data_IF_706907904642
#
_entry.id   IF_706907904642
#
_cell.length_a   1.000
_cell.length_b   1.000
_cell.length_c   1.000
_cell.angle_alpha   90.00
_cell.angle_beta   90.00
_cell.angle_gamma   90.00
#
_symmetry.space_group_name_H-M   'P 1'
#
loop_
_entity.id
_entity.type
_entity.pdbx_description
1 polymer ?
#
# COMPACT_ATOMS: atom_id res chain seq x y z
N UNK A 1 30.68 -3.83 8.66
CA UNK A 1 29.73 -2.92 8.36
C UNK A 1 29.19 -4.42 8.84
N UNK A 2 28.25 -3.72 10.19
CA UNK A 2 26.69 -4.26 10.21
C UNK A 2 25.76 -4.61 8.94
N UNK A 3 25.22 -6.26 9.07
CA UNK A 3 24.40 -6.70 7.24
C UNK A 3 23.15 -5.76 8.16
N UNK A 4 21.99 -4.78 8.03
CA UNK A 4 21.23 -4.27 8.01
C UNK A 4 20.27 -5.93 7.78
N UNK A 5 19.78 -6.03 8.76
CA UNK A 5 18.85 -7.24 9.11
C UNK A 5 17.62 -7.12 8.87
N UNK A 6 16.70 -7.16 7.55
CA UNK A 6 15.17 -6.65 7.53
C UNK A 6 15.00 -7.77 8.25
N UNK A 7 13.76 -7.12 9.06
CA UNK A 7 12.91 -7.32 9.94
C UNK A 7 11.65 -7.19 9.30
N UNK A 8 10.57 -8.81 8.68
CA UNK A 8 9.20 -8.36 8.17
C UNK A 8 8.30 -8.31 9.48
N UNK A 9 7.27 -7.42 9.58
CA UNK A 9 6.23 -7.49 10.40
C UNK A 9 5.25 -8.02 9.63
N UNK A 10 4.29 -9.47 10.16
CA UNK A 10 3.27 -9.30 9.39
C UNK A 10 1.86 -8.93 10.29
N UNK A 11 1.56 -8.82 9.20
CA UNK A 11 0.44 -8.27 9.64
C UNK A 11 -1.77 -9.31 8.74
N UNK A 12 -1.72 -10.58 9.58
CA UNK A 12 -2.65 -11.71 8.39
C UNK A 12 -1.04 -12.25 7.52
N UNK A 13 -1.77 -11.66 6.32
CA UNK A 13 -1.51 -11.82 4.79
C UNK A 13 0.13 -10.95 4.39
N UNK A 14 -0.20 -9.49 4.85
CA UNK A 14 0.54 -8.46 4.65
C UNK A 14 2.53 -8.79 5.85
N UNK A 15 3.27 -8.76 4.92
CA UNK A 15 4.32 -8.62 5.45
C UNK A 15 4.53 -7.19 5.30
N UNK A 16 5.44 -6.15 6.04
CA UNK A 16 5.79 -5.07 6.22
C UNK A 16 7.48 -5.08 6.64
N UNK A 17 8.66 -4.82 5.28
CA UNK A 17 9.90 -4.84 5.85
C UNK A 17 10.01 -3.83 6.64
N UNK A 18 10.84 -3.84 7.98
CA UNK A 18 11.31 -2.45 8.34
C UNK A 18 12.81 -3.00 8.61
N UNK A 19 13.28 -1.85 8.75
CA UNK A 19 14.84 -1.87 8.88
C UNK A 19 15.12 -2.12 10.36
N UNK A 20 16.37 -2.27 10.68
CA UNK A 20 16.88 -1.71 12.16
C UNK A 20 16.28 -0.57 12.91
N UNK A 21 16.71 0.36 12.34
CA UNK A 21 16.54 1.55 12.75
C UNK A 21 15.25 2.17 13.12
N UNK A 22 14.39 0.94 12.25
CA UNK A 22 13.01 1.03 12.35
C UNK A 22 12.04 0.75 13.67
N UNK A 23 12.85 -0.65 14.01
CA UNK A 23 12.84 -0.96 14.86
C UNK A 23 13.28 -0.87 16.25
N UNK A 24 14.01 0.12 16.89
CA UNK A 24 14.47 0.14 17.34
C UNK A 24 13.65 1.78 17.78
N UNK A 25 13.83 2.36 17.02
CA UNK A 25 12.81 3.49 17.04
C UNK A 25 11.03 3.11 17.58
N UNK A 26 10.48 1.88 16.89
CA UNK A 26 9.52 1.09 17.18
C UNK A 26 9.74 0.81 18.80
N UNK A 27 10.62 0.78 19.30
CA UNK A 27 10.73 -0.17 20.80
C UNK A 27 10.35 0.92 21.64
N UNK A 28 10.86 2.38 21.53
CA UNK A 28 10.84 3.66 21.78
C UNK A 28 9.34 4.57 21.58
N UNK A 29 8.53 3.33 21.08
CA UNK A 29 7.26 3.97 20.40
C UNK A 29 7.22 5.45 19.85
N UNK A 30 8.21 5.38 18.42
CA UNK A 30 8.62 6.30 18.01
C UNK A 30 9.14 5.93 17.33
N UNK A 31 8.49 5.87 15.39
CA UNK A 31 9.11 6.60 14.41
C UNK A 31 9.44 7.79 13.90
N UNK A 32 10.64 7.97 14.58
CA UNK A 32 11.18 9.85 14.04
C UNK A 32 11.41 10.72 15.11
N UNK A 33 12.46 11.62 15.68
CA UNK A 33 12.96 11.81 16.73
C UNK A 33 13.00 13.42 16.11
N UNK A 34 12.55 13.89 15.31
CA UNK A 34 12.65 15.56 14.99
C UNK A 34 11.28 15.95 14.37
N UNK A 35 11.32 17.12 14.95
CA UNK A 35 9.90 18.08 14.61
C UNK A 35 9.45 17.80 13.09
N UNK A 36 10.34 17.34 12.23
CA UNK A 36 10.02 16.78 10.70
C UNK A 36 11.24 15.38 10.79
N UNK A 37 9.97 14.58 10.17
CA UNK A 37 10.76 12.97 9.65
C UNK A 37 10.24 12.74 8.68
N UNK A 38 10.83 11.93 7.77
CA UNK A 38 10.54 11.86 6.66
C UNK A 38 11.26 10.28 6.34
N UNK A 39 10.66 9.05 6.07
CA UNK A 39 10.98 7.70 6.05
C UNK A 39 10.04 7.25 5.32
N UNK A 40 10.39 6.00 4.17
CA UNK A 40 9.81 5.08 3.00
C UNK A 40 9.92 3.74 3.62
N UNK A 41 9.23 3.04 3.07
CA UNK A 41 9.62 1.37 3.35
C UNK A 41 8.63 1.09 2.31
N UNK A 42 8.78 -0.21 1.93
CA UNK A 42 8.28 -1.44 0.83
C UNK A 42 7.66 -2.40 1.52
N UNK A 43 6.45 -2.77 1.07
CA UNK A 43 5.74 -4.03 1.59
C UNK A 43 5.24 -4.91 0.04
N UNK A 44 4.77 -5.83 0.77
CA UNK A 44 4.06 -6.58 -0.53
C UNK A 44 2.67 -7.22 0.38
N UNK A 45 1.68 -7.29 -0.71
CA UNK A 45 0.11 -7.91 -0.19
C UNK A 45 -0.15 -8.96 -1.51
N UNK A 46 -0.02 -10.02 -1.68
CA UNK A 46 -0.49 -10.89 -2.30
C UNK A 46 0.92 -10.58 -3.75
N UNK A 47 0.93 -10.25 -4.64
CA UNK A 47 2.05 -9.92 -5.81
C UNK A 47 1.89 -8.33 -6.04
N UNK A 48 1.35 -7.59 -5.41
CA UNK A 48 1.40 -6.24 -5.22
C UNK A 48 2.52 -6.10 -4.11
N UNK A 49 3.21 -4.73 -4.68
CA UNK A 49 4.39 -4.20 -3.87
C UNK A 49 3.50 -2.79 -3.56
N UNK A 50 3.73 -2.71 -2.22
CA UNK A 50 3.09 -1.32 -1.94
C UNK A 50 4.51 -0.22 -1.50
N UNK A 51 4.48 0.94 -2.09
CA UNK A 51 5.66 1.51 -1.63
C UNK A 51 5.01 3.08 -0.67
N UNK A 52 5.40 2.98 0.75
CA UNK A 52 4.97 4.03 1.58
C UNK A 52 5.71 4.82 1.73
N UNK A 53 5.36 6.34 1.57
CA UNK A 53 6.17 7.14 2.32
C UNK A 53 5.60 7.90 3.54
N UNK A 54 5.98 8.19 4.71
CA UNK A 54 5.70 8.61 5.67
C UNK A 54 6.25 9.63 6.25
N UNK A 55 5.38 10.95 6.39
CA UNK A 55 5.90 12.46 6.74
C UNK A 55 5.24 12.90 8.20
N UNK A 56 6.45 13.28 9.19
CA UNK A 56 5.93 14.14 9.80
C UNK A 56 6.32 15.63 9.93
N UNK A 57 5.18 16.67 10.05
CA UNK A 57 5.80 17.61 9.95
C UNK A 57 5.12 18.50 11.13
N UNK A 58 5.48 19.23 11.81
CA UNK A 58 4.38 20.59 12.78
C UNK A 58 3.55 19.70 13.93
N UNK A 59 3.81 18.28 14.11
CA UNK A 59 2.67 17.82 15.03
C UNK A 59 1.67 17.45 14.01
N UNK A 60 1.80 16.61 12.66
CA UNK A 60 1.10 16.44 12.19
C UNK A 60 1.74 15.37 11.38
N UNK A 61 1.16 13.93 10.78
CA UNK A 61 1.68 12.72 10.66
C UNK A 61 1.24 12.06 9.24
N UNK A 62 1.63 11.86 7.71
CA UNK A 62 0.81 11.26 7.00
C UNK A 62 1.67 10.21 6.42
N UNK A 63 1.09 9.65 5.43
CA UNK A 63 1.36 8.55 4.82
C UNK A 63 0.98 8.68 3.63
N UNK A 64 1.76 8.23 2.19
CA UNK A 64 1.62 8.70 0.74
C UNK A 64 1.85 6.86 0.25
N UNK A 65 0.63 6.17 -0.06
CA UNK A 65 0.86 4.84 -0.36
C UNK A 65 0.55 4.93 -1.68
N UNK A 66 1.67 4.27 -2.49
CA UNK A 66 1.55 3.85 -4.11
C UNK A 66 1.84 2.94 -4.34
N UNK A 67 0.69 1.92 -5.35
CA UNK A 67 1.42 0.91 -6.20
C UNK A 67 0.67 0.59 -7.25
N UNK A 68 1.35 -0.31 -7.81
CA UNK A 68 0.04 -0.42 -9.46
C UNK A 68 -0.38 -2.03 -9.02
N UNK A 69 -1.40 -1.92 -9.71
CA UNK A 69 -2.93 -3.04 -8.98
C UNK A 69 -2.76 -3.98 -10.23
N UNK A 70 -2.42 -3.72 -11.31
CA UNK A 70 -2.65 -4.65 -12.47
C UNK A 70 -1.84 -3.63 -13.55
N UNK A 71 -2.55 -4.38 -15.02
CA UNK A 71 -2.21 -4.21 -15.88
C UNK A 71 -3.27 -4.22 -17.07
N UNK A 72 -3.81 -3.16 -18.05
CA UNK A 72 -5.35 -3.61 -18.69
C UNK A 72 -4.78 -4.12 -19.95
N UNK A 73 -4.85 -5.75 -20.35
CA UNK A 73 -4.64 -6.06 -21.91
C UNK A 73 -5.08 -5.38 -22.92
N UNK A 74 -4.39 -5.32 -23.80
CA UNK A 74 -4.65 -4.72 -24.97
C UNK A 74 -5.48 -5.29 -25.69
N UNK A 75 -6.59 -4.74 -26.27
CA UNK A 75 -7.62 -5.15 -26.61
C UNK A 75 -7.92 -6.31 -27.83
N UNK A 76 -6.51 -6.28 -28.42
CA UNK A 76 -6.58 -7.46 -28.76
C UNK A 76 -6.36 -9.05 -27.85
N UNK A 77 -6.25 -8.70 -27.00
CA UNK A 77 -5.50 -9.65 -26.19
C UNK A 77 -7.10 -10.75 -25.49
N UNK A 78 -7.62 -10.00 -25.05
CA UNK A 78 -8.78 -9.90 -23.92
C UNK A 78 -9.73 -9.03 -24.07
N UNK A 79 -10.96 -8.97 -24.97
CA UNK A 79 -12.13 -8.67 -24.30
C UNK A 79 -12.77 -8.79 -23.00
N UNK A 80 -13.03 -9.95 -22.83
CA UNK A 80 -13.69 -10.07 -21.45
C UNK A 80 -12.63 -9.44 -20.13
N UNK A 81 -11.91 -10.05 -19.82
CA UNK A 81 -10.46 -9.74 -19.08
C UNK A 81 -10.83 -8.34 -19.06
N UNK A 82 -10.66 -7.05 -20.22
CA UNK A 82 -11.16 -6.16 -20.27
C UNK A 82 -12.12 -5.40 -19.94
N UNK A 83 -13.20 -6.07 -19.36
CA UNK A 83 -14.26 -5.75 -19.27
C UNK A 83 -14.50 -6.51 -17.44
N UNK A 84 -14.06 -7.25 -17.32
CA UNK A 84 -14.25 -7.87 -15.62
C UNK A 84 -13.47 -6.91 -14.98
N UNK A 85 -11.93 -5.95 -15.56
CA UNK A 85 -11.07 -5.32 -14.97
C UNK A 85 -11.61 -3.81 -14.56
N UNK A 86 -12.50 -3.38 -16.00
CA UNK A 86 -12.75 -2.19 -15.60
C UNK A 86 -14.17 -2.46 -14.30
N UNK A 87 -14.88 -3.20 -14.68
CA UNK A 87 -15.81 -3.60 -13.82
C UNK A 87 -15.28 -3.35 -12.22
N UNK A 88 -14.46 -4.07 -11.96
CA UNK A 88 -13.79 -4.07 -10.57
C UNK A 88 -13.54 -2.69 -10.05
N UNK A 89 -12.75 -2.08 -11.22
CA UNK A 89 -12.19 -1.01 -11.08
C UNK A 89 -13.07 0.04 -10.64
N UNK A 90 -14.78 0.27 -11.50
CA UNK A 90 -15.59 1.14 -11.06
C UNK A 90 -16.21 0.55 -9.74
N UNK A 91 -16.56 -0.29 -9.61
CA UNK A 91 -17.01 -0.81 -8.26
C UNK A 91 -15.96 -0.34 -6.95
N UNK A 92 -14.71 -0.60 -7.12
CA UNK A 92 -13.60 0.09 -6.34
C UNK A 92 -13.65 1.69 -5.99
N UNK A 93 -13.85 2.28 -7.28
CA UNK A 93 -14.27 3.91 -6.91
C UNK A 93 -15.24 4.10 -6.68
N UNK A 94 -16.58 3.50 -6.85
CA UNK A 94 -17.79 3.89 -6.16
C UNK A 94 -17.76 3.60 -4.93
N UNK A 95 -17.03 2.51 -4.16
CA UNK A 95 -16.76 2.00 -2.42
C UNK A 95 -15.71 2.67 -2.40
N UNK A 96 -14.36 3.04 -2.29
CA UNK A 96 -13.48 3.51 -1.80
C UNK A 96 -12.79 5.08 -2.25
N UNK A 97 -14.00 5.87 -3.26
CA UNK A 97 -13.46 6.86 -3.80
C UNK A 97 -12.36 6.62 -4.95
N UNK A 98 -11.85 8.03 -5.44
CA UNK A 98 -11.15 7.91 -6.68
C UNK A 98 -9.13 7.88 -6.34
N UNK A 99 -9.24 6.62 -5.41
CA UNK A 99 -7.89 6.23 -5.62
C UNK A 99 -6.57 5.31 -6.00
N UNK A 100 -7.94 4.71 -6.57
CA UNK A 100 -7.15 3.36 -8.29
C UNK A 100 -7.74 4.18 -9.31
N UNK A 101 -6.94 4.82 -10.09
CA UNK A 101 -6.66 5.85 -11.26
C UNK A 101 -6.27 4.64 -12.68
N UNK A 102 -6.98 4.28 -13.45
CA UNK A 102 -6.43 3.94 -14.95
C UNK A 102 -5.52 5.32 -15.53
N UNK A 103 -4.51 4.70 -15.92
CA UNK A 103 -3.44 5.66 -16.47
C UNK A 103 -2.96 4.99 -16.92
N UNK A 104 -2.16 5.14 -18.28
CA UNK A 104 -1.54 3.99 -19.42
C UNK A 104 -1.86 3.00 -19.63
N UNK A 105 -2.67 2.47 -19.15
CA UNK A 105 -3.06 1.07 -19.84
C UNK A 105 -2.93 0.22 -17.69
N UNK A 106 -2.29 1.17 -17.07
CA UNK A 106 -2.11 0.48 -15.60
C UNK A 106 -3.16 0.75 -14.43
N UNK A 107 -3.13 0.23 -13.34
CA UNK A 107 -4.22 0.67 -12.33
C UNK A 107 -3.61 1.10 -11.45
N UNK A 108 -3.36 2.23 -11.09
CA UNK A 108 -2.31 2.80 -9.86
C UNK A 108 -3.03 2.90 -9.19
N UNK A 109 -2.69 2.89 -7.67
CA UNK A 109 -3.50 3.29 -6.30
C UNK A 109 -2.41 4.30 -5.73
N UNK A 110 -2.87 5.86 -5.67
CA UNK A 110 -2.55 6.59 -4.85
C UNK A 110 -3.26 7.18 -3.35
N UNK A 111 -2.60 6.72 -2.84
CA UNK A 111 -3.87 7.52 -1.49
C UNK A 111 -3.39 7.99 -0.23
N UNK A 112 -3.71 9.25 0.21
CA UNK A 112 -2.93 9.78 1.85
C UNK A 112 -3.52 9.16 2.56
N UNK A 113 -3.03 8.64 3.84
CA UNK A 113 -3.65 8.85 5.40
C UNK A 113 -2.97 9.93 6.02
N UNK A 114 -3.71 10.10 7.28
CA UNK A 114 -3.72 10.68 8.30
C UNK A 114 -3.18 10.25 9.31
N UNK A 115 -2.28 10.19 9.95
CA UNK A 115 -1.69 8.70 10.83
C UNK A 115 -1.29 10.00 12.42
N UNK A 116 -1.74 9.51 13.38
CA UNK A 116 -1.94 10.04 14.47
C UNK A 116 0.03 10.19 14.62
N UNK A 117 -0.16 11.43 15.23
CA UNK A 117 1.53 12.27 15.57
C UNK A 117 2.04 11.97 17.00
N UNK A 118 3.09 11.73 17.49
CA UNK A 118 3.60 11.08 16.72
C UNK A 118 3.81 9.50 15.70
N UNK A 119 4.15 9.79 15.10
CA UNK A 119 4.38 8.22 14.30
C UNK A 119 5.03 7.42 14.90
N UNK A 120 3.69 6.09 15.54
CA UNK A 120 4.73 4.77 15.97
C UNK A 120 4.37 3.99 14.80
N UNK A 121 4.78 2.67 15.12
CA UNK A 121 5.08 1.61 14.68
C UNK A 121 3.55 1.28 14.63
N UNK A 122 2.71 0.71 15.87
CA UNK A 122 1.45 0.86 15.75
C UNK A 122 0.19 1.47 15.31
N UNK A 123 0.64 2.39 15.22
CA UNK A 123 -0.15 3.68 15.00
C UNK A 123 -0.24 3.51 13.55
N UNK A 124 1.09 3.55 12.67
CA UNK A 124 1.18 2.82 11.23
C UNK A 124 0.47 1.66 10.71
N UNK A 125 1.09 0.67 11.21
CA UNK A 125 0.25 -0.75 10.78
C UNK A 125 -1.01 -0.68 11.31
N UNK A 126 -1.97 -0.01 12.16
CA UNK A 126 -3.18 0.04 12.42
C UNK A 126 -3.87 0.53 11.10
N UNK A 127 -3.47 1.94 10.97
CA UNK A 127 -3.82 2.74 9.42
C UNK A 127 -3.35 2.36 8.49
N UNK A 128 -2.35 1.41 8.19
CA UNK A 128 -2.11 0.66 7.05
C UNK A 128 -3.13 -0.35 6.97
N UNK A 129 -3.56 -0.72 8.03
CA UNK A 129 -5.13 -2.64 8.20
C UNK A 129 -6.32 -1.78 8.01
N UNK A 130 -6.15 -0.84 8.30
CA UNK A 130 -7.97 -0.42 8.20
C UNK A 130 -8.24 0.19 6.72
N UNK A 131 -6.73 0.58 6.18
CA UNK A 131 -7.33 1.00 4.52
C UNK A 131 -6.97 -0.42 3.52
N UNK A 132 -6.11 -1.32 4.35
CA UNK A 132 -6.16 -2.10 2.88
C UNK A 132 -6.97 -3.24 3.29
N UNK A 133 -7.65 -2.98 4.47
CA UNK A 133 -9.11 -4.38 4.33
C UNK A 133 -10.30 -3.78 3.64
N UNK A 134 -10.31 -2.73 3.23
CA UNK A 134 -11.58 -2.79 2.28
C UNK A 134 -11.09 -2.91 0.74
N UNK A 135 -9.83 -2.68 0.78
CA UNK A 135 -8.80 -2.75 -0.76
C UNK A 135 -9.05 -4.28 -0.78
N UNK A 136 -8.91 -4.97 0.08
CA UNK A 136 -8.48 -6.33 0.02
C UNK A 136 -9.36 -7.26 -1.35
N UNK A 137 -10.60 -7.25 -1.22
CA UNK A 137 -11.24 -7.86 -2.54
C UNK A 137 -11.00 -7.40 -3.55
N UNK A 138 -10.97 -6.17 -4.15
CA UNK A 138 -10.40 -5.30 -5.31
C UNK A 138 -8.92 -6.06 -6.18
N UNK A 139 -8.27 -6.16 -5.10
CA UNK A 139 -6.93 -6.35 -5.32
C UNK A 139 -6.77 -7.85 -5.59
N UNK A 140 -7.40 -8.84 -4.94
CA UNK A 140 -7.78 -10.58 -4.90
C UNK A 140 -8.68 -10.63 -6.50
N UNK A 141 -9.44 -9.79 -6.62
CA UNK A 141 -10.25 -9.62 -7.96
C UNK A 141 -9.62 -9.80 -9.37
N UNK A 142 -8.67 -8.42 -8.84
CA UNK A 142 -8.06 -8.09 -10.03
C UNK A 142 -6.66 -8.83 -10.38
N UNK A 143 -6.19 -10.10 -9.27
CA UNK A 143 -5.48 -10.94 -9.38
C UNK A 143 -5.82 -12.41 -9.62
N UNK A 144 -6.80 -12.40 -9.70
CA UNK A 144 -7.76 -13.27 -10.06
C UNK A 144 -8.36 -13.69 -11.72
N UNK A 145 -8.29 -12.17 -12.22
CA UNK A 145 -8.97 -12.51 -13.60
C UNK A 145 -7.61 -12.44 -14.03
N UNK A 146 -6.42 -11.81 -13.59
CA UNK A 146 -4.63 -12.19 -14.36
C UNK A 146 -4.53 -13.68 -14.19
N UNK A 147 -4.78 -14.15 -13.18
CA UNK A 147 -4.34 -15.39 -13.33
C UNK A 147 -5.45 -16.72 -14.50
N UNK A 148 -6.20 -16.24 -14.53
CA UNK A 148 -7.22 -16.74 -15.49
C UNK A 148 -7.28 -16.81 -16.94
N UNK A 149 -6.21 -16.19 -17.34
CA UNK A 149 -5.60 -15.78 -19.02
C UNK A 149 -4.05 -15.68 -19.12
N UNK A 150 -3.62 -16.71 -17.86
CA UNK A 150 -2.25 -16.81 -18.12
C UNK A 150 -2.50 -18.18 -18.82
#
# INVERSE_FOLDING_TARGET
>A
MPKSSEFSLSIGELQLPLDITSIVQAQSGQLGTASQAEFSFRFRYRETAFTVRCKSEAGKASAHLSATLGVMPFSAESASQRHYLREIHHGAVQHLGPIIALSRGRFQLDAHLDLPAPITATGLITELTRFLLPLKPYIELMAMVRMVAA
#
